data_IF_632427306749
#
_entry.id   IF_632427306749
#
_cell.length_a   1.000
_cell.length_b   1.000
_cell.length_c   1.000
_cell.angle_alpha   90.00
_cell.angle_beta   90.00
_cell.angle_gamma   90.00
#
_symmetry.space_group_name_H-M   'P 1'
#
loop_
_entity.id
_entity.type
_entity.pdbx_description
1 polymer ?
#
# COMPACT_ATOMS: atom_id res chain seq x y z
N UNK A 1 -20.03 18.60 21.87
CA UNK A 1 -19.97 19.92 21.67
C UNK A 1 -20.51 21.00 21.81
N UNK A 2 -20.42 21.54 23.48
CA UNK A 2 -21.44 22.86 23.46
C UNK A 2 -21.86 23.84 22.58
N UNK A 3 -22.81 24.86 22.31
CA UNK A 3 -23.18 25.40 20.89
C UNK A 3 -21.80 27.03 21.83
N UNK A 4 -21.79 27.22 23.20
CA UNK A 4 -21.55 28.24 23.64
C UNK A 4 -20.75 28.23 24.88
N UNK A 5 -19.83 28.67 25.04
CA UNK A 5 -19.41 28.90 26.67
C UNK A 5 -19.54 30.05 27.16
N UNK A 6 -20.53 30.16 28.40
CA UNK A 6 -20.78 31.46 29.09
C UNK A 6 -19.90 31.52 30.57
N UNK A 7 -18.71 32.88 29.80
CA UNK A 7 -17.89 33.34 31.13
C UNK A 7 -18.51 34.58 31.68
N UNK A 8 -18.91 34.49 32.98
CA UNK A 8 -19.69 35.30 33.80
C UNK A 8 -19.15 35.62 35.19
N UNK A 9 -19.85 36.67 35.99
CA UNK A 9 -19.26 37.24 37.66
C UNK A 9 -19.93 36.06 38.05
N UNK A 10 -19.89 35.33 39.34
CA UNK A 10 -21.20 34.78 39.93
C UNK A 10 -21.84 35.46 41.14
N UNK A 11 -21.46 36.67 40.66
CA UNK A 11 -22.61 38.28 41.13
C UNK A 11 -23.78 38.46 40.04
N UNK A 12 -23.41 37.74 38.83
CA UNK A 12 -24.87 37.62 37.81
C UNK A 12 -24.93 36.85 37.64
N UNK A 13 -25.45 35.65 38.32
CA UNK A 13 -25.74 34.33 38.44
C UNK A 13 -27.27 34.59 38.36
N UNK A 14 -27.55 35.30 38.72
CA UNK A 14 -29.78 35.14 38.07
C UNK A 14 -29.67 35.39 36.70
N UNK A 15 -28.97 36.07 36.37
CA UNK A 15 -28.84 36.88 35.02
C UNK A 15 -28.53 35.79 34.19
N UNK A 16 -27.48 34.86 34.21
CA UNK A 16 -26.71 33.77 33.80
C UNK A 16 -27.87 32.17 33.88
N UNK A 17 -28.46 32.27 34.63
CA UNK A 17 -29.71 31.19 34.46
C UNK A 17 -30.54 31.69 33.90
N UNK A 18 -31.15 32.97 33.60
CA UNK A 18 -32.03 33.16 32.89
C UNK A 18 -31.52 32.83 31.11
N UNK A 19 -30.67 33.74 30.95
CA UNK A 19 -30.06 33.88 29.75
C UNK A 19 -29.83 31.87 29.67
N UNK A 20 -29.55 31.48 30.41
CA UNK A 20 -28.96 29.36 30.44
C UNK A 20 -30.13 28.84 30.04
N UNK A 21 -31.45 29.16 30.77
CA UNK A 21 -32.45 28.56 30.45
C UNK A 21 -33.20 28.85 29.37
N UNK A 22 -32.96 30.25 28.54
CA UNK A 22 -33.50 30.46 27.40
C UNK A 22 -32.81 29.94 26.20
N UNK A 23 -31.12 29.91 26.64
CA UNK A 23 -30.44 28.65 25.54
C UNK A 23 -31.34 27.60 25.38
N UNK A 24 -31.38 27.00 26.83
CA UNK A 24 -31.97 25.67 26.36
C UNK A 24 -33.03 24.88 25.97
N UNK A 25 -34.29 25.87 25.82
CA UNK A 25 -35.72 26.33 25.33
C UNK A 25 -35.08 26.11 24.20
N UNK A 26 -34.31 26.71 23.43
CA UNK A 26 -34.20 27.18 21.87
C UNK A 26 -33.14 26.05 21.43
N UNK A 27 -32.94 24.74 22.44
CA UNK A 27 -32.02 23.83 22.02
C UNK A 27 -30.76 23.98 22.00
N UNK A 28 -30.21 24.61 22.15
CA UNK A 28 -28.67 25.25 22.36
C UNK A 28 -28.04 24.58 23.98
N UNK A 29 -26.95 24.03 23.48
CA UNK A 29 -26.36 23.25 24.55
C UNK A 29 -25.02 24.08 25.36
N UNK A 30 -25.01 24.24 26.21
CA UNK A 30 -24.58 25.71 26.91
C UNK A 30 -23.52 24.91 28.07
N UNK A 31 -22.08 25.15 27.83
CA UNK A 31 -21.08 25.03 28.67
C UNK A 31 -20.66 26.36 30.13
N UNK A 32 -21.26 25.71 30.92
CA UNK A 32 -20.74 26.90 32.18
C UNK A 32 -20.40 26.30 33.68
N UNK A 33 -19.57 27.48 34.01
CA UNK A 33 -19.26 26.60 35.42
C UNK A 33 -19.90 27.25 36.87
N UNK A 34 -20.46 26.46 37.14
CA UNK A 34 -21.42 26.95 38.26
C UNK A 34 -20.50 26.46 39.49
N UNK A 35 -19.21 25.99 39.31
CA UNK A 35 -18.84 25.21 40.86
C UNK A 35 -18.04 26.65 41.26
N UNK A 36 -17.47 26.34 42.92
CA UNK A 36 -16.68 26.83 43.50
C UNK A 36 -15.46 26.77 42.89
N UNK A 37 -14.31 27.49 43.01
CA UNK A 37 -13.24 28.15 42.09
C UNK A 37 -12.40 26.83 43.61
N UNK A 38 -11.95 25.72 43.01
CA UNK A 38 -11.06 24.94 43.91
C UNK A 38 -9.98 25.08 43.75
N UNK A 39 -9.02 25.21 44.98
CA UNK A 39 -7.60 25.89 44.56
C UNK A 39 -6.38 24.31 43.75
N UNK A 40 -7.03 23.98 43.24
CA UNK A 40 -6.43 23.01 42.96
C UNK A 40 -6.37 23.27 40.97
N UNK A 41 -4.83 22.96 40.67
CA UNK A 41 -4.76 23.60 39.07
C UNK A 41 -5.62 22.48 37.92
N UNK A 42 -6.09 21.55 38.50
CA UNK A 42 -6.59 20.39 37.70
C UNK A 42 -8.00 21.55 37.42
N UNK A 43 -8.66 22.13 38.16
CA UNK A 43 -9.71 22.73 38.00
C UNK A 43 -9.65 23.87 36.89
N UNK A 44 -8.78 24.11 36.31
CA UNK A 44 -8.61 25.24 35.60
C UNK A 44 -8.05 24.80 34.28
N UNK A 45 -7.75 23.23 34.05
CA UNK A 45 -7.56 22.22 32.88
C UNK A 45 -9.17 22.24 32.49
N UNK A 46 -9.72 22.16 33.32
CA UNK A 46 -11.09 21.83 33.32
C UNK A 46 -11.98 22.87 32.44
N UNK A 47 -11.66 24.08 32.59
CA UNK A 47 -12.42 25.54 32.48
C UNK A 47 -11.75 25.84 30.40
N UNK A 48 -10.44 25.32 30.65
CA UNK A 48 -9.57 25.66 29.50
C UNK A 48 -10.33 24.62 28.84
N UNK A 49 -10.34 23.33 28.45
CA UNK A 49 -11.04 21.95 27.93
C UNK A 49 -12.87 22.36 27.66
N UNK A 50 -13.11 23.30 28.99
CA UNK A 50 -14.78 23.17 28.31
C UNK A 50 -14.56 25.06 27.37
N UNK A 51 -13.34 25.61 27.27
CA UNK A 51 -14.09 26.93 26.23
C UNK A 51 -13.39 26.06 24.89
N UNK A 52 -12.27 25.39 25.16
CA UNK A 52 -11.64 24.74 23.35
C UNK A 52 -12.70 23.69 22.88
N UNK A 53 -13.43 23.25 23.77
CA UNK A 53 -14.11 21.96 23.16
C UNK A 53 -16.31 22.91 22.80
N UNK A 54 -16.44 24.12 22.87
CA UNK A 54 -17.71 24.87 22.64
C UNK A 54 -17.53 26.09 21.78
N UNK A 55 -18.83 26.04 20.76
CA UNK A 55 -18.50 26.52 19.85
C UNK A 55 -17.74 27.71 19.73
N UNK A 56 -18.84 28.64 20.21
CA UNK A 56 -18.47 29.97 21.29
C UNK A 56 -18.50 30.38 21.95
N UNK A 57 -17.38 31.61 22.81
CA UNK A 57 -17.78 31.80 23.55
C UNK A 57 -18.35 33.09 24.43
N UNK A 58 -19.20 33.19 25.07
CA UNK A 58 -19.90 34.61 25.48
C UNK A 58 -19.38 34.94 26.78
N UNK A 59 -19.24 36.25 26.84
CA UNK A 59 -18.52 36.73 27.69
C UNK A 59 -19.55 37.85 28.38
N UNK A 60 -19.62 37.84 29.87
CA UNK A 60 -20.99 38.34 30.45
C UNK A 60 -20.09 39.58 30.63
N UNK A 61 -20.71 40.79 29.98
CA UNK A 61 -19.86 42.36 30.69
C UNK A 61 -20.65 42.74 31.86
N UNK A 62 -19.90 43.00 33.05
CA UNK A 62 -20.43 43.52 34.10
C UNK A 62 -19.29 44.22 34.78
N UNK A 63 -19.26 44.85 35.68
CA UNK A 63 -18.61 45.48 36.96
C UNK A 63 -17.59 45.03 37.51
N UNK A 64 -18.52 43.37 37.85
CA UNK A 64 -18.20 42.08 38.52
C UNK A 64 -16.97 41.38 37.65
N UNK A 65 -17.76 41.42 36.39
CA UNK A 65 -16.79 40.57 35.60
C UNK A 65 -15.60 41.34 35.20
N UNK A 66 -15.40 42.29 34.89
CA UNK A 66 -14.24 43.36 34.68
C UNK A 66 -13.25 43.54 35.66
N UNK A 67 -13.96 43.12 36.84
CA UNK A 67 -13.10 43.42 37.77
C UNK A 67 -12.53 41.65 38.55
N UNK A 68 -12.78 40.85 37.51
CA UNK A 68 -12.72 39.51 37.93
C UNK A 68 -11.58 39.02 37.66
N UNK A 69 -10.21 37.96 37.96
CA UNK A 69 -9.15 38.30 37.19
C UNK A 69 -9.14 36.73 36.76
N UNK A 70 -10.19 36.26 37.36
CA UNK A 70 -10.43 34.15 36.44
C UNK A 70 -11.11 34.88 34.93
N UNK A 71 -12.21 35.62 35.10
CA UNK A 71 -12.97 36.08 33.67
C UNK A 71 -11.35 36.34 32.92
N UNK A 72 -11.04 37.46 32.92
CA UNK A 72 -9.64 37.81 32.15
C UNK A 72 -8.49 36.30 31.76
N UNK A 73 -8.25 35.62 32.47
CA UNK A 73 -8.01 34.50 32.44
C UNK A 73 -8.34 33.87 31.15
N UNK A 74 -10.32 33.60 31.57
CA UNK A 74 -11.02 32.56 30.56
C UNK A 74 -10.82 33.76 29.09
N UNK A 75 -10.77 34.49 29.05
CA UNK A 75 -11.12 35.55 27.69
C UNK A 75 -10.12 35.30 26.99
N UNK A 76 -8.74 35.57 27.53
CA UNK A 76 -7.47 35.58 27.17
C UNK A 76 -7.34 34.54 26.53
N UNK A 77 -7.54 32.70 27.25
CA UNK A 77 -7.75 31.40 26.60
C UNK A 77 -8.62 31.62 25.34
N UNK A 78 -9.44 32.08 25.24
CA UNK A 78 -10.30 31.67 24.62
C UNK A 78 -10.40 32.81 23.10
N UNK A 79 -9.39 33.67 23.03
CA UNK A 79 -8.69 34.79 22.28
C UNK A 79 -7.55 33.89 22.02
N UNK A 80 -6.89 33.35 22.09
CA UNK A 80 -5.82 32.55 22.10
C UNK A 80 -6.18 31.32 21.50
N UNK A 81 -6.67 30.78 21.61
CA UNK A 81 -8.22 29.43 21.27
C UNK A 81 -8.65 29.90 20.03
N UNK A 82 -8.50 31.38 19.60
CA UNK A 82 -9.25 31.82 18.21
C UNK A 82 -10.68 31.40 18.29
N UNK A 83 -11.09 31.36 19.84
CA UNK A 83 -13.00 31.25 19.52
C UNK A 83 -13.37 32.48 19.33
N UNK A 84 -14.50 32.10 18.66
CA UNK A 84 -15.65 32.88 18.37
C UNK A 84 -16.30 33.91 19.55
N UNK A 85 -15.84 34.82 20.15
CA UNK A 85 -16.20 35.66 20.77
C UNK A 85 -17.39 36.81 21.14
N UNK A 86 -18.33 36.64 21.69
CA UNK A 86 -19.91 37.09 21.79
C UNK A 86 -19.84 38.02 23.36
N UNK A 87 -19.74 39.51 22.70
CA UNK A 87 -19.58 40.43 24.12
C UNK A 87 -21.05 40.21 24.27
N UNK A 88 -21.54 39.97 25.52
CA UNK A 88 -23.33 40.32 26.19
C UNK A 88 -22.77 41.46 27.47
N UNK A 89 -23.31 42.77 27.00
CA UNK A 89 -23.51 43.71 27.99
C UNK A 89 -24.50 43.19 28.51
N UNK A 90 -24.16 43.14 30.07
CA UNK A 90 -25.19 43.36 31.13
C UNK A 90 -25.75 44.26 32.16
N UNK A 91 -24.54 44.96 32.55
CA UNK A 91 -24.01 45.90 33.22
C UNK A 91 -23.28 47.13 32.35
N UNK A 92 -23.46 48.12 32.35
CA UNK A 92 -22.47 48.82 31.90
C UNK A 92 -21.07 48.98 33.69
N UNK A 93 -19.83 49.08 32.64
CA UNK A 93 -18.91 49.46 33.16
C UNK A 93 -18.14 51.03 33.62
N UNK A 94 -19.15 51.59 34.79
CA UNK A 94 -18.87 52.83 34.88
C UNK A 94 -17.49 53.40 34.73
N UNK A 95 -16.35 52.44 35.48
CA UNK A 95 -15.45 52.99 36.26
C UNK A 95 -14.21 52.54 35.08
N UNK A 96 -13.75 53.88 34.69
CA UNK A 96 -12.87 53.65 33.42
C UNK A 96 -11.85 52.50 33.92
N UNK A 97 -10.87 52.88 35.18
CA UNK A 97 -10.24 51.99 35.12
C UNK A 97 -10.72 50.02 35.16
N UNK A 98 -11.97 49.99 35.30
CA UNK A 98 -11.82 48.33 35.13
C UNK A 98 -12.39 48.10 33.46
N UNK A 99 -13.00 48.76 32.96
CA UNK A 99 -13.28 49.30 31.55
C UNK A 99 -11.75 48.95 30.73
N UNK A 100 -10.56 49.77 31.31
CA UNK A 100 -9.48 49.31 30.57
C UNK A 100 -8.32 48.09 31.07
N UNK A 101 -9.11 46.80 32.07
CA UNK A 101 -8.65 45.92 32.14
C UNK A 101 -9.50 44.74 31.30
N UNK A 102 -10.53 44.94 30.40
CA UNK A 102 -11.18 44.64 29.62
C UNK A 102 -10.11 43.60 28.61
N UNK A 103 -10.34 42.99 28.17
CA UNK A 103 -9.54 42.51 26.95
C UNK A 103 -10.01 43.17 25.59
N UNK A 104 -8.36 43.74 25.32
CA UNK A 104 -8.87 44.41 23.73
C UNK A 104 -9.80 43.78 22.67
N UNK A 105 -9.85 42.75 22.48
CA UNK A 105 -10.82 41.78 22.06
C UNK A 105 -12.20 42.29 21.91
N UNK A 106 -12.45 42.45 22.96
CA UNK A 106 -14.16 42.50 23.69
C UNK A 106 -14.64 43.78 23.54
N UNK A 107 -13.74 44.72 23.86
CA UNK A 107 -13.67 46.41 23.32
C UNK A 107 -13.98 46.51 21.25
N UNK A 108 -13.11 45.74 20.98
CA UNK A 108 -13.35 46.18 19.65
C UNK A 108 -14.78 45.35 18.89
N UNK A 109 -15.49 44.25 19.42
CA UNK A 109 -16.38 43.65 19.27
C UNK A 109 -17.75 44.24 19.36
N UNK A 110 -18.75 43.70 18.26
CA UNK A 110 -20.34 44.47 18.80
C UNK A 110 -20.79 44.04 19.69
N UNK A 111 -21.27 44.52 20.86
CA UNK A 111 -21.58 44.05 21.83
C UNK A 111 -23.39 43.62 21.47
N UNK A 112 -23.47 42.63 22.53
CA UNK A 112 -25.02 42.49 22.65
C UNK A 112 -25.79 43.30 23.81
N UNK A 113 -26.58 43.99 23.67
CA UNK A 113 -27.20 44.90 25.05
C UNK A 113 -28.25 44.08 25.55
N UNK A 114 -28.04 43.29 26.73
CA UNK A 114 -29.15 42.88 27.01
C UNK A 114 -29.44 43.80 28.78
N UNK A 115 -30.61 44.67 28.39
CA UNK A 115 -31.32 45.40 29.29
C UNK A 115 -32.55 44.28 29.97
N UNK A 116 -33.26 45.28 31.31
CA UNK A 116 -34.52 44.40 31.32
C UNK A 116 -35.45 44.53 30.67
N UNK A 117 -35.58 45.40 29.91
CA UNK A 117 -36.81 45.93 28.91
C UNK A 117 -36.93 45.29 27.61
N UNK A 118 -35.34 44.41 27.20
CA UNK A 118 -35.00 44.13 25.38
C UNK A 118 -34.51 42.71 25.68
N UNK A 119 -34.75 42.36 26.62
CA UNK A 119 -34.30 40.59 26.67
C UNK A 119 -34.35 40.01 25.75
N UNK A 120 -35.23 39.42 25.25
CA UNK A 120 -35.87 38.66 24.04
C UNK A 120 -35.59 39.38 22.70
N UNK A 121 -35.20 40.39 22.50
CA UNK A 121 -34.67 41.15 21.22
C UNK A 121 -32.94 40.72 21.05
N UNK A 122 -32.58 41.25 22.52
CA UNK A 122 -30.97 40.61 22.46
C UNK A 122 -30.84 39.08 22.39
N UNK A 123 -31.55 38.49 22.86
CA UNK A 123 -31.07 36.89 22.79
C UNK A 123 -31.67 36.47 21.26
N UNK A 124 -32.40 37.30 20.17
CA UNK A 124 -32.76 36.54 19.22
C UNK A 124 -31.37 36.92 18.02
N UNK A 125 -30.74 38.32 18.77
CA UNK A 125 -29.73 38.64 18.23
C UNK A 125 -28.24 37.60 18.63
N UNK A 126 -28.36 37.66 19.94
CA UNK A 126 -27.65 36.19 20.28
C UNK A 126 -27.33 34.85 19.63
N UNK A 127 -28.78 34.25 19.38
CA UNK A 127 -29.21 32.99 18.25
C UNK A 127 -28.63 33.41 16.99
N UNK A 128 -28.88 34.59 16.24
CA UNK A 128 -28.47 34.62 15.30
C UNK A 128 -27.02 34.58 14.90
N UNK A 129 -26.00 35.75 16.37
CA UNK A 129 -24.66 35.33 16.19
C UNK A 129 -24.48 33.90 16.24
N UNK A 130 -24.86 32.78 17.06
CA UNK A 130 -24.32 31.87 17.21
C UNK A 130 -24.99 31.12 16.22
N UNK A 131 -25.68 31.07 15.13
CA UNK A 131 -26.08 30.58 13.79
C UNK A 131 -25.31 30.79 12.85
N UNK A 132 -24.55 31.62 12.54
CA UNK A 132 -23.99 32.17 11.84
C UNK A 132 -22.52 31.35 11.43
N UNK A 133 -22.20 31.40 10.22
CA UNK A 133 -21.34 29.92 9.52
C UNK A 133 -20.97 28.95 10.66
N UNK A 134 -22.27 28.37 10.90
CA UNK A 134 -22.21 27.44 12.38
C UNK A 134 -21.11 26.21 12.01
N UNK A 135 -21.11 25.49 10.91
CA UNK A 135 -20.33 24.13 10.09
C UNK A 135 -19.12 24.62 10.73
N UNK A 136 -18.55 25.86 10.22
CA UNK A 136 -17.18 26.70 9.55
C UNK A 136 -16.95 26.32 11.11
N UNK A 137 -17.35 27.14 12.06
CA UNK A 137 -17.40 27.00 13.66
C UNK A 137 -17.11 25.91 14.25
N UNK A 138 -17.79 24.93 14.00
CA UNK A 138 -17.88 23.42 14.32
C UNK A 138 -16.48 23.25 13.93
N UNK A 139 -16.26 23.02 12.70
CA UNK A 139 -15.61 22.59 12.05
C UNK A 139 -13.94 23.20 12.93
N UNK A 140 -14.06 23.99 13.14
CA UNK A 140 -13.00 25.09 13.64
C UNK A 140 -12.69 23.94 15.04
N UNK A 141 -13.69 24.42 15.80
CA UNK A 141 -14.22 23.52 17.22
C UNK A 141 -13.08 21.99 17.23
N UNK A 142 -13.69 21.61 16.52
CA UNK A 142 -13.59 19.88 16.26
C UNK A 142 -12.01 19.68 16.18
N UNK A 143 -11.27 20.11 15.24
CA UNK A 143 -9.88 20.50 14.91
C UNK A 143 -8.93 20.79 15.80
N UNK A 144 -9.57 22.00 16.43
CA UNK A 144 -8.93 22.84 18.03
C UNK A 144 -8.81 21.55 19.29
N UNK A 145 -9.73 21.07 19.44
CA UNK A 145 -10.07 19.83 20.46
C UNK A 145 -8.76 18.79 20.03
N UNK A 146 -8.83 18.32 18.63
CA UNK A 146 -7.98 17.02 18.24
C UNK A 146 -6.76 17.94 18.26
N UNK A 147 -6.31 19.07 17.83
CA UNK A 147 -5.19 19.39 17.31
C UNK A 147 -4.54 19.50 19.32
N UNK A 148 -5.17 19.96 20.32
CA UNK A 148 -4.75 19.69 21.62
C UNK A 148 -4.74 18.62 22.47
N UNK A 149 -5.42 17.71 21.58
CA UNK A 149 -5.48 16.51 22.05
C UNK A 149 -4.16 15.56 22.03
N UNK A 150 -3.60 15.72 20.01
CA UNK A 150 -2.45 15.58 19.94
C UNK A 150 -1.07 16.52 20.35
N UNK A 151 -1.33 17.19 20.43
CA UNK A 151 -0.13 18.58 21.48
C UNK A 151 -0.09 17.34 23.03
N UNK A 152 -1.29 17.40 23.49
CA UNK A 152 -0.96 16.42 24.93
C UNK A 152 -0.01 15.75 25.22
N UNK A 153 -0.95 14.47 23.56
CA UNK A 153 0.14 13.10 23.55
C UNK A 153 1.83 13.19 22.94
N UNK A 154 2.26 14.18 23.19
CA UNK A 154 3.10 14.55 22.90
C UNK A 154 3.78 14.80 21.31
N UNK A 155 2.60 14.96 20.49
CA UNK A 155 2.51 14.97 19.01
C UNK A 155 2.85 13.83 18.08
N UNK A 156 2.39 12.69 19.14
CA UNK A 156 2.30 11.41 18.27
C UNK A 156 1.60 11.33 17.13
N UNK A 157 1.84 10.14 16.38
CA UNK A 157 1.43 10.00 14.76
C UNK A 157 0.26 9.42 14.75
N UNK A 158 -0.56 8.96 15.54
CA UNK A 158 -2.11 8.00 16.11
C UNK A 158 -2.91 9.29 16.85
N UNK A 159 -2.58 9.74 16.86
CA UNK A 159 -3.59 11.61 17.00
C UNK A 159 -3.67 12.21 15.80
N UNK A 160 -2.99 11.65 14.25
CA UNK A 160 -3.29 12.56 13.24
C UNK A 160 -4.28 12.52 12.45
N UNK A 161 -4.76 13.40 11.71
CA UNK A 161 -5.90 13.12 11.03
C UNK A 161 -5.30 12.56 10.12
N UNK A 162 -6.29 11.46 9.13
CA UNK A 162 -6.08 10.51 8.13
C UNK A 162 -6.73 10.69 6.79
N UNK A 163 -6.72 9.93 5.72
CA UNK A 163 -7.64 10.01 4.61
C UNK A 163 -8.43 11.29 4.44
N UNK A 164 -9.57 11.01 3.96
CA UNK A 164 -10.35 12.41 3.51
C UNK A 164 -10.63 13.70 4.79
N UNK A 165 -9.94 13.13 6.32
CA UNK A 165 -10.22 14.28 7.15
C UNK A 165 -9.28 15.14 6.93
N UNK A 166 -7.88 14.83 6.15
CA UNK A 166 -6.86 15.67 5.95
C UNK A 166 -7.34 16.62 4.96
N UNK A 167 -7.95 16.20 4.11
CA UNK A 167 -8.90 17.21 2.90
C UNK A 167 -9.45 18.16 3.15
N UNK A 168 -10.32 17.76 3.81
CA UNK A 168 -11.47 18.81 4.61
C UNK A 168 -11.19 19.58 5.39
N UNK A 169 -10.12 19.50 6.48
CA UNK A 169 -9.14 20.34 7.63
C UNK A 169 -8.69 21.12 6.63
N UNK A 170 -7.36 20.94 5.38
CA UNK A 170 -7.06 21.73 4.34
C UNK A 170 -7.59 22.75 3.80
N UNK A 171 -9.04 22.19 3.23
CA UNK A 171 -10.23 23.21 2.67
C UNK A 171 -10.47 24.01 3.60
N UNK A 172 -10.84 23.64 5.36
CA UNK A 172 -11.23 24.58 5.79
C UNK A 172 -9.93 25.79 6.18
N UNK A 173 -9.01 25.20 6.87
CA UNK A 173 -7.90 26.07 6.45
C UNK A 173 -7.93 27.29 5.20
N UNK A 174 -7.63 26.92 4.39
CA UNK A 174 -8.15 27.55 3.02
C UNK A 174 -8.76 28.55 3.32
N UNK A 175 -10.06 28.36 4.02
CA UNK A 175 -11.30 29.45 4.28
C UNK A 175 -10.88 30.33 5.03
N UNK A 176 -10.26 30.00 6.41
CA UNK A 176 -9.69 30.82 7.55
C UNK A 176 -9.01 32.08 7.59
N UNK A 177 -8.73 32.49 6.33
CA UNK A 177 -7.86 33.80 6.27
C UNK A 177 -9.11 35.29 6.11
N UNK A 178 -10.35 34.45 5.44
CA UNK A 178 -11.47 35.28 5.05
C UNK A 178 -12.72 35.14 6.32
N UNK A 179 -12.80 33.85 7.01
CA UNK A 179 -13.94 33.75 7.81
C UNK A 179 -13.11 33.93 9.35
N UNK A 180 -14.71 34.13 10.17
CA UNK A 180 -14.27 34.48 11.58
C UNK A 180 -15.33 33.49 12.34
N UNK A 181 -14.29 32.25 13.04
CA UNK A 181 -12.81 32.57 13.58
C UNK A 181 -11.89 32.15 12.58
N UNK A 182 -11.02 32.80 12.64
CA UNK A 182 -9.28 32.62 12.02
C UNK A 182 -9.01 31.47 13.01
N UNK A 183 -7.60 30.47 11.87
CA UNK A 183 -7.37 29.28 12.40
C UNK A 183 -6.17 29.82 13.57
N UNK A 184 -6.01 28.90 14.04
CA UNK A 184 -4.59 29.30 14.93
C UNK A 184 -2.86 28.38 14.82
N UNK A 185 -1.85 28.94 15.14
CA UNK A 185 -0.98 28.21 14.84
C UNK A 185 -1.03 26.51 14.87
N UNK A 186 -1.56 26.36 16.45
CA UNK A 186 -1.90 24.99 16.20
C UNK A 186 -2.52 24.41 15.54
N UNK A 187 -3.82 24.88 14.74
CA UNK A 187 -4.67 24.14 13.82
C UNK A 187 -3.43 24.11 12.48
N UNK A 188 -2.94 24.39 12.24
CA UNK A 188 -2.05 24.68 11.20
C UNK A 188 -0.77 23.55 11.57
N UNK A 189 -0.44 23.43 12.44
CA UNK A 189 0.97 22.76 12.73
C UNK A 189 0.36 21.26 12.96
N UNK A 190 -0.96 21.35 13.17
CA UNK A 190 -1.77 19.95 13.72
C UNK A 190 -2.25 18.94 11.72
N UNK A 191 -2.69 20.64 10.84
CA UNK A 191 -3.14 19.58 9.70
C UNK A 191 -1.85 19.61 8.91
N UNK A 192 -0.48 20.17 9.04
CA UNK A 192 0.63 20.05 8.55
C UNK A 192 1.05 18.37 8.67
N UNK A 193 1.19 18.51 10.00
CA UNK A 193 2.04 17.29 10.22
C UNK A 193 1.03 16.21 9.96
N UNK A 194 -0.48 16.03 9.96
CA UNK A 194 -1.21 15.24 9.51
C UNK A 194 -1.19 14.77 7.93
N UNK A 195 -0.73 16.02 7.20
CA UNK A 195 -0.37 16.03 5.61
C UNK A 195 1.18 15.15 5.23
N UNK A 196 1.78 15.58 6.34
CA UNK A 196 3.51 14.95 6.34
C UNK A 196 3.49 13.72 6.30
N UNK A 197 2.85 13.31 7.17
CA UNK A 197 2.90 11.77 7.70
C UNK A 197 1.78 10.92 6.62
N UNK A 198 0.53 11.63 6.05
CA UNK A 198 0.49 10.69 4.97
C UNK A 198 1.18 10.66 3.51
N UNK A 199 1.58 11.76 3.21
CA UNK A 199 2.79 11.58 2.36
C UNK A 199 3.85 10.65 2.66
N UNK A 200 4.57 10.90 3.50
CA UNK A 200 5.30 9.74 4.29
C UNK A 200 5.04 8.08 3.84
N UNK A 201 3.48 7.83 3.87
CA UNK A 201 3.02 6.54 4.09
C UNK A 201 3.09 5.91 2.91
N UNK A 202 2.22 7.14 1.82
CA UNK A 202 2.19 6.66 0.56
C UNK A 202 3.77 6.39 -0.43
N UNK A 203 4.76 7.28 0.40
CA UNK A 203 6.33 7.11 -0.30
C UNK A 203 7.05 5.59 0.15
N UNK A 204 6.51 5.44 1.20
CA UNK A 204 6.93 4.37 1.88
C UNK A 204 6.36 3.04 1.63
N UNK A 205 4.94 2.98 0.99
CA UNK A 205 3.90 1.83 0.60
C UNK A 205 4.61 1.72 -0.91
N UNK A 206 5.05 3.12 -2.16
CA UNK A 206 5.30 2.79 -3.13
C UNK A 206 7.20 2.02 -3.51
N UNK A 207 7.33 2.45 -2.80
CA UNK A 207 8.81 2.07 -2.24
C UNK A 207 9.27 0.32 -1.98
N UNK A 208 8.03 0.30 -1.21
CA UNK A 208 7.92 -1.09 -0.88
C UNK A 208 7.67 -1.87 -2.31
N UNK A 209 6.22 -1.53 -2.57
CA UNK A 209 5.88 -1.83 -4.40
C UNK A 209 6.93 -2.44 -5.09
N UNK A 210 7.61 -1.02 -5.27
CA UNK A 210 8.70 -1.14 -6.06
C UNK A 210 9.69 -2.25 -5.94
N UNK A 211 10.85 -2.30 -4.82
CA UNK A 211 11.36 -3.34 -4.59
C UNK A 211 11.06 -4.78 -4.54
N UNK A 212 9.51 -5.05 -4.07
CA UNK A 212 9.13 -6.49 -4.12
C UNK A 212 9.05 -6.91 -5.63
N UNK A 213 9.02 -5.50 -6.74
CA UNK A 213 8.62 -5.97 -8.03
C UNK A 213 10.26 -6.11 -8.69
N UNK A 214 11.03 -5.47 -8.60
CA UNK A 214 12.55 -6.06 -8.76
C UNK A 214 12.75 -7.14 -8.47
N UNK A 215 12.56 -7.58 -7.03
CA UNK A 215 12.62 -8.76 -6.58
C UNK A 215 12.39 -10.06 -7.16
N UNK A 216 11.09 -10.04 -7.71
CA UNK A 216 10.27 -10.50 -8.35
C UNK A 216 10.92 -10.89 -10.05
N UNK A 217 11.13 -9.58 -10.55
CA UNK A 217 11.74 -9.70 -11.75
C UNK A 217 13.01 -10.68 -11.33
N UNK A 218 13.44 -10.12 -10.92
CA UNK A 218 15.20 -11.32 -10.52
C UNK A 218 15.16 -12.66 -10.23
N UNK A 219 13.98 -13.12 -9.51
CA UNK A 219 13.57 -14.21 -9.22
C UNK A 219 13.55 -15.22 -10.71
N UNK A 220 12.48 -14.53 -11.78
CA UNK A 220 11.77 -15.03 -12.70
C UNK A 220 12.91 -14.99 -13.43
N UNK A 221 13.58 -14.16 -13.37
CA UNK A 221 14.64 -14.32 -14.64
C UNK A 221 15.48 -15.12 -14.44
N UNK A 222 15.91 -15.61 -12.85
CA UNK A 222 16.84 -16.50 -12.28
C UNK A 222 16.26 -17.98 -12.92
N UNK A 223 14.80 -17.88 -11.94
CA UNK A 223 13.93 -19.40 -12.67
C UNK A 223 13.97 -19.67 -13.98
N UNK A 224 14.03 -19.06 -15.31
CA UNK A 224 14.47 -18.99 -16.34
C UNK A 224 15.65 -19.72 -16.82
N UNK A 225 16.39 -19.14 -16.50
CA UNK A 225 18.33 -19.39 -16.60
C UNK A 225 17.95 -20.60 -15.78
N UNK A 226 17.77 -20.92 -15.27
CA UNK A 226 17.50 -22.31 -14.11
C UNK A 226 16.58 -23.58 -14.94
N UNK A 227 15.88 -22.96 -15.68
CA UNK A 227 14.91 -23.91 -16.44
C UNK A 227 16.22 -24.09 -18.10
N UNK A 228 16.10 -23.22 -18.33
CA UNK A 228 16.73 -23.37 -19.34
C UNK A 228 18.18 -24.15 -19.73
N UNK A 229 19.02 -23.84 -18.49
CA UNK A 229 20.11 -25.16 -18.05
C UNK A 229 19.56 -26.22 -17.95
N UNK A 230 18.47 -26.67 -17.57
CA UNK A 230 17.80 -27.87 -16.91
C UNK A 230 17.13 -28.83 -18.23
N UNK A 231 16.66 -27.26 -19.06
CA UNK A 231 16.62 -28.42 -20.61
C UNK A 231 17.30 -28.79 -21.42
N UNK A 232 18.62 -28.00 -21.54
CA UNK A 232 19.90 -28.36 -22.34
C UNK A 232 20.71 -29.76 -21.75
N UNK A 233 20.34 -29.59 -20.20
CA UNK A 233 21.14 -31.39 -19.53
C UNK A 233 20.15 -32.29 -20.11
N UNK A 234 18.72 -31.99 -20.00
CA UNK A 234 17.97 -33.02 -20.56
C UNK A 234 17.96 -33.64 -21.84
N UNK A 235 18.09 -32.43 -22.62
CA UNK A 235 18.47 -32.96 -23.95
C UNK A 235 19.41 -33.70 -24.37
N UNK A 236 20.64 -33.10 -23.69
CA UNK A 236 21.70 -33.94 -23.60
C UNK A 236 21.83 -35.28 -23.31
N UNK A 237 21.45 -35.85 -22.31
CA UNK A 237 20.98 -36.61 -21.65
C UNK A 237 20.41 -37.61 -22.80
N UNK A 238 19.09 -36.93 -23.27
CA UNK A 238 18.60 -37.82 -24.19
C UNK A 238 19.34 -38.22 -25.41
N UNK A 239 20.25 -37.39 -25.94
CA UNK A 239 20.87 -37.66 -27.34
C UNK A 239 21.97 -38.79 -26.92
N UNK A 240 22.74 -38.71 -25.31
CA UNK A 240 23.82 -39.72 -25.44
C UNK A 240 22.33 -41.07 -25.17
N UNK A 241 21.78 -41.00 -24.43
CA UNK A 241 20.78 -42.47 -24.13
C UNK A 241 20.90 -43.43 -25.61
N UNK A 242 20.02 -41.97 -26.80
CA UNK A 242 19.53 -42.69 -27.78
C UNK A 242 21.11 -43.48 -28.68
N UNK A 243 21.97 -42.26 -28.44
CA UNK A 243 23.51 -43.37 -28.71
C UNK A 243 23.48 -44.16 -28.36
N UNK A 244 23.84 -44.63 -27.29
CA UNK A 244 23.89 -45.72 -26.25
C UNK A 244 23.25 -46.74 -26.20
N UNK A 245 21.82 -46.77 -27.08
CA UNK A 245 20.81 -47.72 -27.11
C UNK A 245 21.04 -47.99 -28.48
N UNK A 246 21.42 -47.59 -29.97
CA UNK A 246 21.96 -47.33 -31.28
C UNK A 246 23.01 -48.63 -30.71
N UNK A 247 24.27 -47.78 -30.09
CA UNK A 247 25.60 -49.06 -30.16
C UNK A 247 25.30 -50.02 -29.22
N UNK A 248 24.54 -50.20 -28.30
CA UNK A 248 23.61 -51.70 -28.21
C UNK A 248 23.14 -52.51 -29.00
N UNK A 249 22.19 -51.92 -30.12
CA UNK A 249 21.60 -52.43 -31.05
C UNK A 249 22.74 -53.10 -31.80
N UNK A 250 23.33 -52.16 -32.16
CA UNK A 250 24.57 -52.59 -33.40
C UNK A 250 25.31 -53.86 -32.71
N UNK A 251 25.98 -53.54 -31.50
CA UNK A 251 26.73 -55.27 -30.98
C UNK A 251 25.87 -56.24 -30.87
N UNK A 252 24.82 -56.22 -30.52
CA UNK A 252 23.71 -57.08 -30.81
C UNK A 252 24.03 -57.94 -32.09
N UNK A 253 23.46 -56.58 -33.08
CA UNK A 253 23.53 -56.93 -34.37
C UNK A 253 24.83 -57.74 -34.49
N UNK A 254 26.00 -57.17 -34.56
CA UNK A 254 27.44 -57.80 -35.05
C UNK A 254 27.68 -58.99 -34.40
N UNK A 255 27.33 -58.99 -33.32
CA UNK A 255 27.14 -60.32 -32.53
C UNK A 255 26.74 -61.36 -33.51
N UNK A 256 25.54 -61.47 -33.54
CA UNK A 256 24.15 -62.58 -34.35
C UNK A 256 25.32 -62.79 -35.92
N UNK A 257 25.58 -61.60 -36.67
CA UNK A 257 26.41 -61.74 -37.34
C UNK A 257 27.67 -62.52 -37.56
N UNK A 258 28.31 -62.34 -36.11
CA UNK A 258 29.55 -63.18 -36.22
C UNK A 258 29.52 -64.49 -36.01
N UNK A 259 28.07 -64.47 -35.10
CA UNK A 259 27.83 -66.01 -35.21
C UNK A 259 27.63 -66.77 -35.94
N UNK A 260 26.57 -65.94 -37.42
CA UNK A 260 25.83 -66.21 -38.78
C UNK A 260 27.59 -66.58 -39.35
N UNK A 261 28.20 -66.01 -39.21
CA UNK A 261 29.59 -66.41 -40.41
C UNK A 261 30.83 -67.58 -40.09
N UNK A 262 30.32 -68.11 -38.22
CA UNK A 262 30.83 -68.69 -38.03
C UNK A 262 30.19 -69.89 -38.65
N UNK A 263 28.85 -69.83 -38.44
CA UNK A 263 28.23 -71.07 -38.62
C UNK A 263 28.31 -71.17 -40.55
N UNK A 264 28.30 -70.59 -41.35
CA UNK A 264 28.43 -70.93 -42.46
C UNK A 264 29.74 -71.22 -42.68
N UNK A 265 30.98 -70.84 -41.92
CA UNK A 265 32.45 -71.41 -41.98
C UNK A 265 32.34 -72.96 -41.96
N UNK A 266 31.26 -73.23 -40.51
CA UNK A 266 31.33 -74.43 -40.26
C UNK A 266 31.13 -75.28 -41.41
N UNK A 267 29.52 -74.85 -41.68
CA UNK A 267 29.30 -75.29 -42.90
C UNK A 267 29.95 -75.53 -44.29
N UNK A 268 30.55 -74.53 -44.72
CA UNK A 268 31.69 -74.72 -45.71
C UNK A 268 32.40 -75.61 -45.40
N UNK A 269 33.52 -75.87 -44.25
CA UNK A 269 34.37 -76.50 -43.66
C UNK A 269 33.87 -78.09 -44.41
N UNK A 270 32.23 -78.62 -43.33
CA UNK A 270 31.74 -79.45 -43.94
C UNK A 270 31.85 -80.00 -45.26
N UNK A 271 30.87 -78.92 -46.53
CA UNK A 271 31.04 -79.47 -47.77
C UNK A 271 32.80 -79.72 -48.32
N UNK A 272 33.22 -78.91 -47.60
CA UNK A 272 34.61 -79.60 -48.60
C UNK A 272 35.49 -80.84 -47.67
N UNK A 273 35.12 -81.45 -46.43
CA UNK A 273 35.11 -82.53 -46.14
C UNK A 273 34.85 -83.71 -47.09
N UNK A 274 33.49 -83.24 -47.36
CA UNK A 274 32.46 -83.86 -47.75
C UNK A 274 32.83 -84.32 -49.42
N UNK A 275 33.06 -83.17 -50.25
CA UNK A 275 33.74 -82.89 -51.44
C UNK A 275 35.16 -83.78 -52.01
N UNK A 276 36.13 -83.59 -50.59
CA UNK A 276 37.39 -84.49 -50.38
C UNK A 276 37.11 -86.66 -49.84
N UNK A 277 35.97 -86.26 -49.55
CA UNK A 277 35.76 -87.94 -49.22
C UNK A 277 35.00 -88.22 -51.30
N UNK A 278 34.18 -87.49 -51.42
CA UNK A 278 33.93 -87.78 -52.71
C UNK A 278 34.58 -88.22 -53.95
N UNK A 279 35.62 -86.70 -54.10
CA UNK A 279 37.05 -87.01 -55.02
C UNK A 279 37.49 -88.19 -54.97
N UNK A 280 37.59 -89.17 -52.92
CA UNK A 280 38.46 -90.16 -52.39
C UNK A 280 37.88 -91.33 -53.06
N UNK A 281 36.54 -91.51 -53.13
CA UNK A 281 35.46 -92.21 -53.76
C UNK A 281 35.80 -92.21 -55.37
N UNK A 282 35.63 -90.98 -55.98
CA UNK A 282 35.47 -91.12 -57.12
C UNK A 282 37.24 -91.77 -57.80
N UNK A 283 37.70 -91.53 -56.83
CA UNK A 283 39.80 -92.26 -57.54
C UNK A 283 39.43 -93.24 -57.32
N UNK A 284 38.64 -94.07 -56.24
CA UNK A 284 38.78 -95.30 -55.96
C UNK A 284 38.13 -95.99 -56.87
N UNK A 285 37.10 -95.46 -57.59
CA UNK A 285 35.86 -96.12 -58.65
C UNK A 285 36.52 -95.95 -60.31
N UNK A 286 37.52 -94.71 -60.05
CA UNK A 286 37.98 -94.23 -61.97
C UNK A 286 39.15 -95.76 -62.18
N UNK A 287 39.97 -96.24 -60.72
CA UNK A 287 40.69 -97.34 -61.02
C UNK A 287 40.17 -98.70 -61.32
N UNK A 288 38.85 -98.87 -60.99
CA UNK A 288 38.28 -99.88 -61.98
C UNK A 288 37.59 -100.19 -62.93
N UNK A 289 37.59 -99.33 -64.10
CA UNK A 289 36.89 -99.27 -64.86
C UNK A 289 37.89 -98.21 -66.19
N UNK A 290 38.44 -99.39 -66.63
CA UNK A 290 39.05 -98.51 -68.57
C UNK A 290 39.38 -100.11 -69.00
N UNK A 291 38.38 -100.29 -69.99
CA UNK A 291 38.94 -101.18 -70.96
C UNK A 291 39.39 -100.55 -72.73
N UNK A 292 40.57 -101.76 -72.59
CA UNK A 292 41.60 -101.22 -73.82
C UNK A 292 41.14 -101.07 -75.15
N UNK A 293 40.78 -100.37 -75.91
CA UNK A 293 40.67 -100.62 -77.61
C UNK A 293 41.59 -100.05 -78.35
N UNK A 294 42.04 -100.55 -79.35
CA UNK A 294 43.47 -100.86 -79.96
C UNK A 294 42.54 -100.08 -81.66
N UNK A 295 43.23 -99.01 -82.07
CA UNK A 295 43.81 -98.58 -83.39
C UNK A 295 42.50 -98.68 -84.92
N UNK A 296 42.26 -97.40 -85.29
CA UNK A 296 43.15 -97.43 -86.77
C UNK A 296 42.94 -95.87 -87.02
N UNK A 297 43.54 -96.01 -88.29
CA UNK A 297 44.15 -94.16 -88.81
C UNK A 297 43.56 -93.82 -89.73
N UNK A 298 43.23 -92.60 -89.87
CA UNK A 298 43.13 -91.90 -91.29
C UNK A 298 43.39 -90.12 -91.01
N UNK A 299 44.08 -89.77 -91.73
CA UNK A 299 44.35 -88.01 -91.92
C UNK A 299 43.94 -88.25 -93.84
N UNK A 300 43.53 -86.54 -93.94
CA UNK A 300 44.17 -85.67 -94.16
C UNK A 300 43.52 -84.38 -93.93
N UNK A 301 43.77 -83.31 -93.01
CA UNK A 301 44.31 -81.90 -93.75
C UNK A 301 43.03 -80.72 -94.35
N UNK A 302 43.46 -79.56 -94.47
CA UNK A 302 43.56 -78.21 -93.48
C UNK A 302 42.61 -77.50 -94.01
N UNK A 303 42.09 -76.66 -92.70
CA UNK A 303 41.90 -74.78 -93.63
C UNK A 303 42.10 -73.78 -92.36
N UNK A 304 42.84 -72.47 -92.60
CA UNK A 304 43.15 -71.56 -91.70
C UNK A 304 42.17 -70.64 -91.54
N UNK A 305 42.41 -69.40 -91.21
CA UNK A 305 42.29 -67.99 -91.13
C UNK A 305 41.71 -66.90 -89.64
N UNK A 306 42.82 -66.64 -89.75
CA UNK A 306 42.26 -65.26 -88.60
C UNK A 306 42.00 -64.61 -87.65
N UNK A 307 42.53 -64.27 -86.41
CA UNK A 307 42.64 -63.01 -86.18
C UNK A 307 41.58 -62.09 -85.64
N UNK A 308 41.33 -61.50 -84.30
CA UNK A 308 41.48 -60.24 -83.46
C UNK A 308 39.82 -59.35 -84.03
N UNK A 309 39.63 -58.33 -83.48
CA UNK A 309 39.97 -58.61 -82.03
C UNK A 309 38.57 -57.12 -81.41
N UNK A 310 38.89 -56.99 -79.73
CA UNK A 310 38.50 -55.56 -79.38
C UNK A 310 37.05 -55.27 -78.79
N UNK A 311 36.89 -54.59 -77.71
CA UNK A 311 35.82 -53.47 -77.43
C UNK A 311 34.60 -53.49 -76.33
N UNK A 312 34.47 -53.09 -75.59
CA UNK A 312 33.22 -51.55 -74.65
C UNK A 312 31.83 -52.28 -74.99
N UNK A 313 31.57 -52.78 -73.54
CA UNK A 313 31.21 -51.39 -72.52
C UNK A 313 30.69 -51.58 -71.11
#
# INVERSE_FOLDING_TARGET
>A
MPDVFISYSRKDKVFVQQLQQALEAAKRDVWIDWQDIPPTADWWNEIRAGIDSANSFAFVISPQSAASDICHKEVSHAVDSGKRIIPLLYQEVADAELQKKLHPTISTHNWLIFTPDDFDGAFTQLLKALDTDLDYVREHTRLLTRAREWDRHGRTGSYLLDGEEIQAAEHWLAQSGKNSPQSTNLHQDYIFASRQKQQSRQRRLLIGVSVALVVSLGLALLSFLLFQDAQSQRNLAWDLATEAALGQQLAETSERVAENARATAEFNESIAQQALSTSDALRVTAEFFIPRIVVEEEDPRPLNVRSGPGTDY
#
